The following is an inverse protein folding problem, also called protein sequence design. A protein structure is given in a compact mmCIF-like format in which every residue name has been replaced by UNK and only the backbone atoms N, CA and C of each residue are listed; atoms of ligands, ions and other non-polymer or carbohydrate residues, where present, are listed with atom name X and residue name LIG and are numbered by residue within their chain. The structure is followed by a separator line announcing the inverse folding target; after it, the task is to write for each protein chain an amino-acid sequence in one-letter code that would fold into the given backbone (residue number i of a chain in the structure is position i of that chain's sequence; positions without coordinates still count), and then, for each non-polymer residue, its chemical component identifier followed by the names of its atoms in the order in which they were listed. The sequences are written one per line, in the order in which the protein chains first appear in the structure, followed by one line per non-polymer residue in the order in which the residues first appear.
data_IF_234422204555
#
_entry.id   IF_234422204555
#
_cell.length_a   1.000
_cell.length_b   1.000
_cell.length_c   1.000
_cell.angle_alpha   90.00
_cell.angle_beta   90.00
_cell.angle_gamma   90.00
#
_symmetry.space_group_name_H-M   'P 1'
#
loop_
_entity.id
_entity.type
_entity.pdbx_description
1 polymer ?
#
# COMPACT_ATOMS: atom_id res chain seq x y z
N UNK A 1 13.24 -3.68 2.48
CA UNK A 1 13.85 -3.84 1.06
C UNK A 1 14.67 -4.99 0.79
N UNK A 2 14.78 -6.01 1.75
CA UNK A 2 15.83 -7.17 1.69
C UNK A 2 15.70 -8.29 0.61
N UNK A 3 14.32 -8.39 0.36
CA UNK A 3 14.11 -9.49 -0.80
C UNK A 3 14.74 -9.01 -2.11
N UNK A 4 14.71 -7.74 -2.55
CA UNK A 4 15.66 -7.25 -3.90
C UNK A 4 16.86 -7.28 -4.01
N UNK A 5 17.22 -8.17 -4.71
CA UNK A 5 18.78 -8.41 -5.18
C UNK A 5 19.12 -7.26 -6.09
N UNK A 6 18.39 -6.92 -7.02
CA UNK A 6 18.30 -5.80 -8.08
C UNK A 6 17.29 -4.88 -8.20
N UNK A 7 17.33 -3.74 -8.54
CA UNK A 7 15.93 -3.22 -9.50
C UNK A 7 16.75 -2.92 -10.57
N UNK A 8 15.66 -2.87 -11.54
CA UNK A 8 16.05 -2.68 -13.15
C UNK A 8 14.77 -1.83 -13.47
N UNK A 9 15.12 -0.80 -14.14
CA UNK A 9 14.00 0.38 -14.33
C UNK A 9 13.86 0.42 -16.08
N UNK A 10 13.22 -0.70 -16.90
CA UNK A 10 12.50 -0.32 -17.74
C UNK A 10 11.23 0.40 -18.50
N UNK A 11 11.82 1.51 -18.88
CA UNK A 11 11.29 2.71 -19.43
C UNK A 11 11.05 2.80 -20.76
N UNK A 12 9.86 1.90 -21.33
CA UNK A 12 9.75 1.55 -22.77
C UNK A 12 10.75 0.37 -23.35
N UNK A 13 10.11 -0.99 -22.78
CA UNK A 13 10.79 -1.78 -23.61
C UNK A 13 10.20 -1.96 -25.14
N UNK A 14 11.25 -1.97 -26.29
CA UNK A 14 10.82 -1.97 -27.87
C UNK A 14 11.32 -4.01 -27.62
N UNK A 15 11.31 -4.78 -26.19
CA UNK A 15 11.43 -5.60 -26.78
C UNK A 15 9.77 -6.53 -26.77
N UNK A 16 9.71 -7.54 -27.67
CA UNK A 16 8.77 -8.55 -28.14
C UNK A 16 8.24 -9.26 -26.82
N UNK A 17 9.43 -9.53 -26.20
CA UNK A 17 9.27 -10.63 -24.72
C UNK A 17 8.60 -10.10 -23.74
N UNK A 18 8.40 -8.37 -23.40
CA UNK A 18 7.86 -8.09 -22.21
C UNK A 18 6.36 -7.20 -22.80
N UNK A 19 5.54 -7.86 -23.10
CA UNK A 19 4.37 -7.43 -23.54
C UNK A 19 3.19 -7.29 -22.22
N UNK A 20 2.21 -6.23 -21.91
CA UNK A 20 1.25 -6.36 -21.32
C UNK A 20 0.70 -5.03 -20.05
N UNK A 21 2.14 -4.17 -20.31
CA UNK A 21 2.21 -2.91 -19.41
C UNK A 21 1.42 -2.08 -20.02
N UNK A 22 0.57 -1.20 -19.20
CA UNK A 22 -0.10 0.28 -19.03
C UNK A 22 0.86 0.83 -18.33
N UNK A 23 2.31 1.22 -18.44
CA UNK A 23 3.19 1.70 -17.70
C UNK A 23 4.69 1.31 -18.05
N UNK A 24 5.07 2.32 -16.53
CA UNK A 24 6.55 1.51 -16.95
C UNK A 24 6.79 0.10 -16.29
N UNK A 25 7.79 -0.38 -16.75
CA UNK A 25 7.87 -1.82 -15.97
C UNK A 25 9.09 -1.50 -15.23
N UNK A 26 8.91 -1.87 -13.97
CA UNK A 26 9.58 -2.16 -12.68
C UNK A 26 10.29 -3.62 -12.73
N UNK A 27 11.80 -3.95 -13.08
CA UNK A 27 11.90 -5.33 -13.15
C UNK A 27 12.83 -5.28 -11.76
N UNK A 28 12.33 -5.42 -10.73
CA UNK A 28 12.96 -6.17 -9.48
C UNK A 28 13.60 -7.58 -9.80
N UNK A 29 14.94 -7.97 -9.54
CA UNK A 29 15.43 -9.36 -9.35
C UNK A 29 15.81 -9.39 -7.88
N UNK A 30 14.33 -10.28 -7.52
CA UNK A 30 14.79 -10.95 -6.02
C UNK A 30 15.98 -12.26 -5.57
N UNK A 31 16.05 -11.83 -4.17
CA UNK A 31 17.41 -12.98 -3.84
C UNK A 31 16.58 -14.24 -4.24
N UNK A 32 17.77 -14.87 -4.45
CA UNK A 32 17.45 -16.81 -4.99
C UNK A 32 18.21 -17.71 -3.72
N UNK A 33 17.85 -19.04 -3.75
CA UNK A 33 18.75 -19.62 -2.55
C UNK A 33 20.11 -20.17 -3.18
N UNK A 34 21.21 -20.09 -2.34
CA UNK A 34 22.46 -21.09 -2.73
C UNK A 34 22.68 -22.18 -1.70
N UNK A 35 23.77 -22.75 -2.23
CA UNK A 35 24.34 -23.84 -1.52
C UNK A 35 24.31 -23.65 0.24
N UNK A 36 24.76 -23.15 0.33
CA UNK A 36 24.90 -21.95 2.15
C UNK A 36 23.54 -21.51 2.37
N UNK A 37 23.47 -21.94 3.83
CA UNK A 37 22.21 -21.38 4.26
C UNK A 37 22.48 -19.95 4.43
N UNK A 38 21.74 -18.88 4.58
CA UNK A 38 21.46 -17.71 4.95
C UNK A 38 20.05 -17.36 5.50
N UNK A 39 19.93 -16.08 6.57
CA UNK A 39 19.14 -15.86 7.11
C UNK A 39 19.68 -14.34 6.89
N UNK A 40 18.69 -13.58 7.49
CA UNK A 40 19.05 -12.47 7.80
C UNK A 40 17.41 -11.92 8.73
N UNK A 41 17.31 -10.66 9.70
CA UNK A 41 16.88 -10.39 10.53
C UNK A 41 16.84 -8.91 10.33
N UNK A 42 15.69 -7.80 10.48
CA UNK A 42 16.04 -6.70 10.24
C UNK A 42 14.96 -5.99 11.50
N UNK A 43 15.11 -4.71 12.03
CA UNK A 43 13.87 -3.81 12.52
C UNK A 43 14.43 -2.32 12.49
N UNK A 44 13.73 -1.28 11.61
CA UNK A 44 13.32 -0.12 11.64
C UNK A 44 12.51 0.69 12.68
N UNK A 45 12.69 1.57 13.11
CA UNK A 45 11.60 2.21 14.06
C UNK A 45 11.95 3.79 14.21
N UNK A 46 11.10 4.05 13.88
CA UNK A 46 11.25 5.30 13.53
C UNK A 46 9.90 6.11 15.02
N UNK A 47 10.04 6.86 15.36
CA UNK A 47 8.93 7.53 16.88
C UNK A 47 8.85 8.96 16.78
N UNK A 48 7.96 9.86 17.12
CA UNK A 48 7.34 10.71 17.04
C UNK A 48 9.23 11.52 18.16
N UNK A 49 9.41 10.68 19.22
CA UNK A 49 10.68 11.00 20.29
C UNK A 49 11.73 11.81 19.72
N UNK A 50 12.04 11.05 18.05
CA UNK A 50 13.28 11.01 16.84
C UNK A 50 12.87 12.37 16.11
N UNK A 51 12.00 13.08 16.11
CA UNK A 51 11.96 14.36 15.04
C UNK A 51 11.15 15.24 15.92
N UNK A 52 11.37 16.48 15.21
CA UNK A 52 10.72 17.82 15.93
C UNK A 52 9.43 17.97 15.83
N UNK A 53 8.71 18.53 16.77
CA UNK A 53 7.19 18.86 16.08
C UNK A 53 6.80 20.68 16.54
N UNK A 54 7.94 21.13 15.68
CA UNK A 54 7.61 22.46 15.05
C UNK A 54 7.39 23.32 13.85
N UNK A 55 6.91 23.62 13.77
CA UNK A 55 6.38 24.39 11.90
C UNK A 55 7.37 25.98 12.15
N UNK A 56 8.33 26.58 11.55
CA UNK A 56 8.36 27.59 11.54
C UNK A 56 8.00 28.63 13.28
N UNK A 57 9.35 27.59 14.22
CA UNK A 57 9.30 28.20 15.73
C UNK A 57 7.78 28.16 16.71
N UNK A 58 6.82 27.68 15.64
CA UNK A 58 5.54 27.25 16.40
C UNK A 58 5.19 25.27 16.52
N UNK A 59 4.98 25.22 17.59
CA UNK A 59 4.31 24.04 18.19
C UNK A 59 3.47 23.44 17.51
N UNK A 60 2.96 22.07 16.89
CA UNK A 60 2.17 21.54 16.53
C UNK A 60 1.13 20.91 17.54
N UNK A 61 0.25 21.50 17.63
CA UNK A 61 -1.12 21.68 19.05
C UNK A 61 -1.70 19.67 18.99
N UNK A 62 -2.04 19.29 17.81
CA UNK A 62 -2.36 18.29 17.51
C UNK A 62 -1.12 17.33 17.35
N UNK A 63 -1.15 16.51 19.11
CA UNK A 63 0.10 15.82 19.53
C UNK A 63 -0.64 14.53 19.04
N UNK A 64 -1.45 13.40 18.21
CA UNK A 64 -1.30 12.33 17.68
C UNK A 64 -0.09 11.84 17.20
N UNK A 65 -0.32 10.12 17.82
CA UNK A 65 1.13 9.63 18.00
C UNK A 65 1.73 9.20 16.47
N UNK A 66 3.02 9.29 16.36
CA UNK A 66 3.89 9.42 15.28
C UNK A 66 4.43 8.09 15.76
N UNK A 67 4.20 7.17 14.92
CA UNK A 67 5.41 5.67 15.08
C UNK A 67 5.11 5.07 13.76
N UNK A 68 6.56 4.71 12.81
CA UNK A 68 7.12 3.80 12.13
C UNK A 68 7.73 2.54 12.52
N UNK A 69 7.34 1.39 12.12
CA UNK A 69 7.95 0.03 12.56
C UNK A 69 8.27 -0.79 11.61
N UNK A 70 8.89 -0.98 10.94
CA UNK A 70 9.41 -1.65 10.11
C UNK A 70 10.46 -3.62 10.12
N UNK A 71 9.42 -4.54 10.10
CA UNK A 71 10.61 -5.65 10.35
C UNK A 71 10.72 -6.36 9.55
N UNK A 72 12.08 -7.33 8.84
CA UNK A 72 11.49 -8.48 8.06
C UNK A 72 12.21 -9.37 8.21
N UNK A 73 12.17 -10.16 8.05
CA UNK A 73 12.97 -11.48 8.15
C UNK A 73 13.20 -12.05 6.38
N UNK A 74 14.47 -13.00 6.48
CA UNK A 74 14.69 -13.48 4.85
C UNK A 74 15.46 -14.89 5.84
N UNK A 75 15.12 -16.03 4.40
CA UNK A 75 15.61 -17.12 4.66
C UNK A 75 15.98 -17.64 3.63
N UNK A 76 17.44 -18.25 2.76
CA UNK A 76 17.11 -19.16 1.64
C UNK A 76 18.33 -19.86 2.21
N UNK A 77 18.61 -21.15 1.29
CA UNK A 77 19.45 -22.16 1.54
C UNK A 77 18.87 -23.19 0.43
N UNK A 78 19.67 -24.53 0.37
CA UNK A 78 19.79 -25.75 -0.47
C UNK A 78 18.30 -26.66 0.32
N UNK A 79 17.64 -26.70 -0.17
CA UNK A 79 16.88 -28.15 0.36
C UNK A 79 17.24 -29.39 -0.08
N UNK A 80 17.70 -29.49 -1.37
CA UNK A 80 19.08 -30.39 -1.90
C UNK A 80 20.37 -29.44 -2.58
N UNK A 81 21.17 -29.98 -1.70
CA UNK A 81 22.49 -29.36 -2.47
C UNK A 81 22.56 -30.04 -3.85
N UNK A 82 23.37 -28.82 -4.46
CA UNK A 82 23.26 -28.39 -6.04
C UNK A 82 22.21 -28.53 -6.80
N UNK A 83 20.94 -28.62 -6.68
CA UNK A 83 19.59 -29.33 -7.08
C UNK A 83 18.40 -28.03 -7.12
N UNK A 84 17.92 -28.52 -5.71
CA UNK A 84 17.08 -27.60 -5.04
C UNK A 84 17.13 -26.60 -4.35
N UNK A 85 16.80 -25.19 -4.26
CA UNK A 85 17.26 -24.05 -3.38
C UNK A 85 15.65 -23.00 -3.16
N UNK A 86 15.79 -22.90 -2.10
CA UNK A 86 14.73 -21.92 -1.53
C UNK A 86 14.84 -20.19 -1.25
N UNK A 87 13.97 -19.50 -1.11
CA UNK A 87 14.30 -18.40 -0.86
C UNK A 87 12.96 -17.68 -0.35
N UNK A 88 12.93 -17.73 1.27
CA UNK A 88 11.44 -16.89 1.58
C UNK A 88 11.88 -15.26 2.58
N UNK A 89 10.82 -14.79 2.29
CA UNK A 89 11.52 -13.51 3.30
C UNK A 89 9.77 -12.84 3.35
N UNK A 90 9.75 -12.52 4.39
CA UNK A 90 8.50 -11.80 5.44
C UNK A 90 8.76 -10.35 5.72
N UNK A 91 7.97 -9.08 5.50
CA UNK A 91 8.09 -7.61 5.62
C UNK A 91 7.57 -7.39 6.06
N UNK A 92 6.93 -6.95 7.35
CA UNK A 92 5.73 -6.17 8.21
C UNK A 92 6.16 -4.74 8.16
N UNK A 93 5.63 -3.52 7.94
CA UNK A 93 5.60 -2.53 8.27
C UNK A 93 4.44 -2.14 9.37
N UNK A 94 4.25 -1.10 9.90
CA UNK A 94 3.19 -0.56 10.75
C UNK A 94 3.31 0.63 10.65
N UNK A 95 2.73 1.67 10.27
CA UNK A 95 2.36 2.81 10.38
C UNK A 95 1.19 4.11 11.18
N UNK A 96 1.98 4.43 12.44
CA UNK A 96 0.69 5.51 13.10
C UNK A 96 1.43 6.77 12.60
N UNK A 97 0.18 7.93 11.53
CA UNK A 97 0.46 9.38 11.86
C UNK A 97 -1.13 9.64 12.38
N UNK A 98 -0.57 10.89 12.64
CA UNK A 98 -1.67 12.02 12.92
C UNK A 98 -3.05 11.91 11.67
N UNK A 99 -4.05 11.64 12.57
CA UNK A 99 -5.41 11.73 11.30
C UNK A 99 -5.78 13.00 11.04
N UNK A 100 -4.99 14.36 11.30
CA UNK A 100 -5.30 15.79 11.35
C UNK A 100 -4.17 16.33 12.43
N UNK A 101 -3.36 17.21 11.66
CA UNK A 101 -2.75 18.53 12.09
C UNK A 101 -3.91 19.57 12.78
N UNK A 102 -4.83 19.35 13.13
CA UNK A 102 -5.88 20.74 13.73
C UNK A 102 -6.30 20.28 14.67
N UNK A 103 -6.77 20.82 15.55
CA UNK A 103 -7.43 20.53 16.43
C UNK A 103 -8.43 21.32 16.83
N UNK A 104 -9.54 21.27 17.34
CA UNK A 104 -10.98 22.30 17.38
C UNK A 104 -10.33 23.91 17.98
N UNK A 105 -11.09 24.79 17.91
CA UNK A 105 -10.85 25.77 19.32
C UNK A 105 -11.61 25.81 20.29
N UNK A 106 -10.80 26.34 21.07
CA UNK A 106 -11.61 25.58 22.65
C UNK A 106 -11.99 27.27 23.72
N UNK A 107 -11.33 28.02 23.08
CA UNK A 107 -11.26 29.44 24.01
C UNK A 107 -11.85 30.41 23.65
N UNK A 108 -11.76 30.23 22.00
CA UNK A 108 -12.38 31.37 21.04
C UNK A 108 -11.68 32.38 20.35
N UNK A 109 -10.34 31.92 20.94
CA UNK A 109 -9.13 32.58 20.18
C UNK A 109 -8.04 31.58 19.36
N UNK A 110 -8.44 31.57 18.12
CA UNK A 110 -7.55 30.59 17.13
C UNK A 110 -6.35 30.48 17.30
N UNK A 111 -5.15 29.88 17.13
CA UNK A 111 -3.58 29.67 17.42
C UNK A 111 -3.18 28.47 16.09
N UNK A 112 -1.97 28.70 16.55
CA UNK A 112 -1.34 27.82 14.94
C UNK A 112 -2.03 26.72 15.24
N UNK A 113 -2.60 25.86 14.29
CA UNK A 113 -2.74 24.42 14.13
C UNK A 113 -4.08 24.19 15.14
N UNK A 114 -4.97 25.17 15.14
CA UNK A 114 -6.34 25.36 15.23
C UNK A 114 -7.11 25.86 13.54
N UNK A 115 -8.01 25.06 14.15
CA UNK A 115 -9.52 24.85 12.83
C UNK A 115 -10.21 26.04 14.19
N UNK A 116 -11.05 26.92 13.16
CA UNK A 116 -12.26 27.92 13.23
C UNK A 116 -13.18 27.42 13.90
N UNK A 117 -13.63 26.07 13.99
CA UNK A 117 -14.57 24.97 14.95
C UNK A 117 -14.17 24.71 16.19
N UNK A 118 -15.31 25.13 17.04
CA UNK A 118 -15.57 25.42 18.32
C UNK A 118 -15.41 23.82 19.20
N UNK A 119 -14.80 23.33 19.36
CA UNK A 119 -15.33 22.31 20.11
C UNK A 119 -16.55 22.06 20.91
N UNK A 120 -17.20 23.04 21.34
CA UNK A 120 -18.24 22.78 21.79
C UNK A 120 -19.45 21.99 21.10
N UNK A 121 -19.22 23.25 20.07
CA UNK A 121 -20.04 22.79 18.89
C UNK A 121 -20.06 21.20 18.36
N UNK A 122 -18.71 21.29 17.97
CA UNK A 122 -18.58 19.49 17.65
C UNK A 122 -18.98 18.62 18.40
N UNK A 123 -18.74 18.99 19.96
CA UNK A 123 -19.44 17.72 21.17
C UNK A 123 -20.84 18.05 21.45
N UNK A 124 -21.50 18.95 20.68
CA UNK A 124 -22.90 19.52 20.42
C UNK A 124 -23.42 18.13 19.43
N UNK A 125 -22.49 18.67 18.37
CA UNK A 125 -22.70 17.80 16.97
C UNK A 125 -22.88 16.51 17.28
N UNK A 126 -21.48 15.99 17.93
CA UNK A 126 -21.51 14.41 18.29
C UNK A 126 -22.65 13.50 19.55
N UNK A 127 -23.00 14.41 20.20
CA UNK A 127 -23.64 13.96 21.17
C UNK A 127 -25.16 14.09 20.34
N UNK A 128 -25.47 15.11 19.52
CA UNK A 128 -26.72 14.85 19.01
C UNK A 128 -27.21 13.36 17.98
N UNK A 129 -25.88 13.43 16.69
CA UNK A 129 -25.86 12.12 16.40
C UNK A 129 -26.05 10.91 17.00
N UNK A 130 -25.23 10.46 18.02
CA UNK A 130 -25.93 9.52 18.72
C UNK A 130 -26.85 9.35 19.36
N UNK A 131 -27.19 10.41 20.34
CA UNK A 131 -28.96 10.22 20.91
C UNK A 131 -29.86 10.59 19.89
N UNK A 132 -30.23 10.89 19.09
CA UNK A 132 -31.49 11.09 17.88
C UNK A 132 -31.28 10.38 16.81
N UNK A 133 -29.80 10.26 16.27
CA UNK A 133 -29.95 9.57 14.78
C UNK A 133 -29.65 8.06 14.74
N UNK A 134 -28.54 7.79 16.62
CA UNK A 134 -27.45 6.30 16.86
C UNK A 134 -26.81 6.42 15.50
N UNK A 135 -26.15 7.47 15.71
CA UNK A 135 -24.74 7.32 14.50
C UNK A 135 -23.87 7.69 15.65
N UNK A 136 -22.85 6.79 15.27
CA UNK A 136 -21.19 7.44 16.06
C UNK A 136 -20.73 7.94 14.91
N UNK A 137 -20.37 9.59 15.37
CA UNK A 137 -19.34 9.72 14.18
C UNK A 137 -17.79 9.62 14.51
N UNK A 138 -17.50 9.15 15.31
CA UNK A 138 -15.61 8.98 16.00
C UNK A 138 -15.38 10.54 16.26
N UNK A 139 -14.15 10.13 16.62
CA UNK A 139 -13.47 11.62 17.34
C UNK A 139 -13.31 12.80 16.25
N UNK A 140 -13.07 13.67 16.25
CA UNK A 140 -12.88 15.05 15.48
C UNK A 140 -11.24 15.30 15.09
N UNK A 141 -10.76 14.78 16.26
CA UNK A 141 -9.54 15.58 16.68
C UNK A 141 -8.81 13.92 17.53
N UNK A 142 -7.23 14.17 17.51
CA UNK A 142 -6.68 13.17 18.66
C UNK A 142 -6.89 11.76 18.39
N UNK A 143 -7.44 11.19 16.97
CA UNK A 143 -7.40 10.37 16.55
C UNK A 143 -5.90 10.13 15.82
N UNK A 144 -5.84 8.78 15.38
CA UNK A 144 -4.78 8.25 14.25
C UNK A 144 -4.98 7.73 12.75
N UNK A 145 -4.41 7.76 12.10
CA UNK A 145 -4.49 6.77 10.77
C UNK A 145 -3.59 5.99 10.86
N UNK A 146 -3.19 4.56 10.23
CA UNK A 146 -3.21 3.70 10.06
C UNK A 146 -2.43 3.17 8.54
N UNK A 147 -1.28 2.91 8.47
CA UNK A 147 -1.00 2.85 7.28
C UNK A 147 0.08 1.47 7.49
N UNK A 148 -0.99 -0.10 7.52
CA UNK A 148 -0.07 -1.05 7.38
C UNK A 148 0.44 -2.14 6.15
N UNK A 149 0.99 -2.29 6.06
CA UNK A 149 1.73 -3.69 4.72
C UNK A 149 2.26 -4.38 4.76
N UNK A 150 2.23 -5.43 4.75
CA UNK A 150 2.66 -6.93 5.20
C UNK A 150 3.01 -7.75 3.48
N UNK A 151 4.36 -7.92 3.24
CA UNK A 151 4.77 -8.24 2.14
C UNK A 151 5.75 -9.91 2.42
N UNK A 152 4.82 -10.64 1.68
CA UNK A 152 6.16 -12.30 1.89
C UNK A 152 6.56 -12.42 0.66
N UNK A 153 7.22 -13.01 0.29
CA UNK A 153 8.21 -13.50 -0.90
C UNK A 153 8.60 -15.20 -0.71
N UNK A 154 8.03 -15.87 -1.51
CA UNK A 154 8.68 -17.39 -1.49
C UNK A 154 9.21 -17.36 -2.94
N UNK A 155 10.34 -18.28 -3.23
CA UNK A 155 10.54 -18.94 -4.36
C UNK A 155 11.38 -20.18 -4.11
N UNK A 156 11.42 -21.30 -5.37
CA UNK A 156 11.99 -22.50 -5.32
C UNK A 156 12.67 -22.22 -6.30
N UNK A 157 13.61 -22.57 -6.47
CA UNK A 157 14.31 -22.91 -7.92
C UNK A 157 15.03 -24.06 -7.53
N UNK A 158 15.24 -25.03 -9.03
CA UNK A 158 15.36 -26.24 -9.37
C UNK A 158 15.73 -26.62 -10.89
N UNK A 159 17.14 -27.20 -10.10
CA UNK A 159 17.97 -27.64 -11.34
C UNK A 159 17.23 -28.91 -11.57
N UNK A 160 16.73 -29.30 -12.53
CA UNK A 160 15.93 -30.61 -13.06
C UNK A 160 17.12 -31.39 -13.04
N UNK A 161 18.07 -30.76 -14.52
CA UNK A 161 19.16 -31.80 -14.53
C UNK A 161 20.04 -30.17 -15.06
N UNK A 162 21.36 -30.54 -15.58
CA UNK A 162 22.29 -29.56 -16.37
C UNK A 162 21.68 -28.69 -17.75
N UNK A 163 20.79 -29.01 -18.31
CA UNK A 163 19.84 -28.63 -19.39
C UNK A 163 18.61 -27.92 -19.18
N UNK A 164 18.16 -27.79 -17.82
CA UNK A 164 16.53 -27.37 -17.44
C UNK A 164 16.65 -27.25 -16.23
N UNK A 165 16.18 -26.11 -16.00
CA UNK A 165 15.84 -25.26 -14.46
C UNK A 165 14.20 -25.04 -14.52
N UNK A 166 14.08 -25.20 -13.18
CA UNK A 166 12.38 -24.37 -13.05
C UNK A 166 12.35 -23.09 -11.96
N UNK A 167 11.89 -22.63 -12.10
CA UNK A 167 11.74 -21.56 -11.30
C UNK A 167 10.34 -21.48 -10.62
N UNK A 168 9.25 -21.36 -9.21
CA UNK A 168 8.56 -20.71 -8.81
C UNK A 168 8.66 -20.20 -8.23
N UNK A 169 7.84 -18.73 -8.13
CA UNK A 169 7.63 -17.48 -7.50
C UNK A 169 6.30 -17.23 -6.86
N UNK A 170 6.34 -17.01 -5.57
CA UNK A 170 5.07 -16.47 -4.86
C UNK A 170 5.12 -15.51 -4.40
N UNK A 171 4.47 -13.87 -4.89
CA UNK A 171 4.63 -12.97 -3.81
C UNK A 171 3.38 -12.36 -3.01
N UNK A 172 3.28 -12.15 -1.96
CA UNK A 172 2.07 -11.49 -1.25
C UNK A 172 2.50 -9.94 -1.03
N UNK A 173 0.93 -9.39 -1.35
CA UNK A 173 0.88 -8.04 -0.49
C UNK A 173 -0.67 -8.00 0.18
N UNK A 174 -0.34 -7.88 1.75
CA UNK A 174 -1.47 -7.27 2.37
C UNK A 174 -1.37 -5.68 2.75
N UNK A 175 -2.02 -4.57 2.10
CA UNK A 175 -1.98 -3.26 2.46
C UNK A 175 -3.09 -2.47 2.79
N UNK A 176 -3.24 -1.77 4.03
CA UNK A 176 -4.21 -0.54 4.17
C UNK A 176 -3.69 0.63 4.64
N UNK A 177 -4.44 1.95 4.15
CA UNK A 177 -4.51 2.85 4.41
C UNK A 177 -5.34 3.57 5.02
N UNK A 178 -5.56 4.26 6.47
CA UNK A 178 -6.97 5.35 6.72
C UNK A 178 -6.59 6.53 6.03
N UNK A 179 -7.81 6.85 5.44
CA UNK A 179 -8.11 8.34 5.14
C UNK A 179 -9.13 9.18 5.81
N UNK A 180 -9.18 10.55 5.44
CA UNK A 180 -10.22 10.95 6.09
C UNK A 180 -11.16 10.97 4.60
N UNK A 181 -12.01 12.17 4.84
CA UNK A 181 -13.37 12.15 3.47
C UNK A 181 -12.24 12.70 2.83
N UNK A 182 -13.33 12.45 1.48
CA UNK A 182 -12.69 12.70 0.07
C UNK A 182 -12.58 14.72 0.13
N UNK A 183 -11.54 14.73 -0.06
CA UNK A 183 -11.11 16.42 0.34
C UNK A 183 -12.23 17.97 -0.71
N UNK A 184 -12.75 17.33 -1.52
CA UNK A 184 -13.66 18.54 -2.03
C UNK A 184 -14.69 18.48 -2.27
N UNK A 185 -15.41 17.21 -2.88
CA UNK A 185 -16.82 16.56 -3.43
C UNK A 185 -17.85 16.84 -2.67
N UNK A 186 -19.05 18.00 -2.67
CA UNK A 186 -20.11 18.12 -2.18
C UNK A 186 -19.51 18.84 -0.32
N UNK A 187 -18.26 19.26 -0.68
CA UNK A 187 -18.15 20.30 0.57
C UNK A 187 -19.06 21.66 0.20
N UNK A 188 -19.26 22.19 1.29
CA UNK A 188 -20.11 23.46 1.61
C UNK A 188 -19.56 24.40 0.64
N UNK A 189 -20.28 25.27 0.06
CA UNK A 189 -19.28 26.39 -1.42
C UNK A 189 -18.21 26.00 -2.08
N UNK A 190 -18.10 24.19 -2.10
CA UNK A 190 -16.83 24.13 -2.54
C UNK A 190 -15.78 24.69 -2.04
N UNK A 191 -15.70 24.75 -0.75
CA UNK A 191 -14.28 24.85 0.26
C UNK A 191 -13.79 24.06 1.09
N UNK A 192 -14.25 22.86 0.47
CA UNK A 192 -13.11 21.36 1.08
C UNK A 192 -13.59 20.54 2.17
N UNK A 193 -13.31 19.43 2.47
CA UNK A 193 -14.02 18.72 3.16
C UNK A 193 -13.46 18.18 4.76
N UNK A 194 -11.95 18.45 4.30
CA UNK A 194 -10.53 17.84 5.04
C UNK A 194 -10.36 18.49 6.30
N UNK A 195 -9.44 17.78 7.11
CA UNK A 195 -9.25 18.83 8.43
C UNK A 195 -8.28 20.08 7.77
N UNK A 196 -8.75 21.33 7.71
CA UNK A 196 -7.75 23.14 8.01
C UNK A 196 -8.34 24.18 8.78
N UNK A 197 -7.71 25.04 8.59
CA UNK A 197 -8.16 26.30 9.38
C UNK A 197 -9.81 26.76 9.70
N UNK A 198 -10.24 25.90 8.74
CA UNK A 198 -11.81 26.42 8.80
C UNK A 198 -12.90 25.21 8.75
N UNK A 199 -12.26 23.62 8.40
CA UNK A 199 -13.36 22.75 8.67
C UNK A 199 -12.51 21.89 9.35
N UNK A 200 -13.24 21.23 10.00
CA UNK A 200 -12.75 19.61 10.83
C UNK A 200 -14.07 18.44 10.76
N UNK A 201 -13.71 17.31 9.98
CA UNK A 201 -14.42 16.46 9.57
C UNK A 201 -14.14 15.26 10.85
N UNK A 202 -14.89 14.62 10.98
CA UNK A 202 -15.54 13.55 12.20
C UNK A 202 -14.93 12.48 11.50
N UNK A 203 -13.99 11.29 12.45
CA UNK A 203 -12.94 10.36 11.90
C UNK A 203 -13.91 9.36 10.76
N UNK A 204 -15.09 8.98 11.62
CA UNK A 204 -16.09 8.08 10.93
C UNK A 204 -16.92 8.65 9.28
N UNK A 205 -16.31 9.82 9.25
CA UNK A 205 -16.71 9.90 7.71
C UNK A 205 -15.38 9.64 7.06
N UNK A 206 -14.10 9.57 7.19
CA UNK A 206 -13.06 8.60 6.89
C UNK A 206 -13.78 7.01 5.81
N UNK A 207 -12.10 6.75 5.40
CA UNK A 207 -12.35 5.71 4.67
C UNK A 207 -11.04 4.53 4.59
N UNK A 208 -10.51 3.33 4.46
CA UNK A 208 -9.84 2.68 4.76
C UNK A 208 -10.01 2.40 3.09
N UNK A 209 -8.14 2.31 2.68
CA UNK A 209 -8.18 1.94 1.15
C UNK A 209 -7.53 0.18 1.32
N UNK A 210 -7.47 -0.65 1.00
CA UNK A 210 -7.22 -1.93 1.00
C UNK A 210 -6.46 -2.33 -0.63
N UNK A 211 -5.53 -3.17 -0.55
CA UNK A 211 -4.82 -3.17 -1.97
C UNK A 211 -4.28 -4.37 -1.16
N UNK A 212 -4.70 -5.30 -2.20
CA UNK A 212 -4.35 -6.68 -1.78
C UNK A 212 -3.76 -7.50 -3.05
N UNK A 213 -2.53 -8.17 -3.53
CA UNK A 213 -1.77 -9.14 -4.62
C UNK A 213 -1.34 -10.15 -3.90
N UNK A 214 -2.25 -11.28 -4.73
CA UNK A 214 -1.35 -12.89 -4.85
C UNK A 214 -1.17 -13.22 -6.02
N UNK A 215 0.37 -13.03 -6.50
CA UNK A 215 0.88 -13.39 -8.01
C UNK A 215 2.16 -14.45 -7.50
N UNK A 216 1.59 -15.50 -8.62
CA UNK A 216 2.47 -16.83 -8.97
C UNK A 216 3.12 -16.56 -9.83
N UNK A 217 3.98 -17.11 -10.19
CA UNK A 217 4.95 -17.32 -11.20
C UNK A 217 5.83 -18.03 -11.69
N UNK A 218 5.98 -18.90 -12.53
CA UNK A 218 6.65 -20.19 -13.18
C UNK A 218 6.88 -20.32 -14.48
N UNK A 219 8.37 -20.06 -13.77
CA UNK A 219 9.86 -20.38 -15.22
C UNK A 219 9.81 -21.08 -15.84
N UNK A 220 10.52 -21.85 -17.20
CA UNK A 220 11.22 -22.79 -17.31
C UNK A 220 11.73 -22.39 -18.07
N UNK A 221 13.26 -22.63 -17.83
CA UNK A 221 14.15 -22.54 -18.76
C UNK A 221 14.83 -24.05 -19.08
N UNK A 222 14.72 -24.26 -20.89
CA UNK A 222 15.30 -25.37 -21.30
C UNK A 222 16.29 -25.12 -22.04
N UNK A 223 17.23 -26.29 -22.34
CA UNK A 223 18.44 -26.51 -23.79
C UNK A 223 18.26 -28.10 -24.23
N UNK A 224 18.02 -28.09 -25.45
CA UNK A 224 17.83 -28.76 -26.17
C UNK A 224 18.81 -29.41 -27.12
N UNK A 225 20.28 -30.05 -27.03
CA UNK A 225 21.32 -29.84 -27.48
C UNK A 225 22.40 -28.93 -27.67
N UNK A 226 22.87 -28.61 -28.21
CA UNK A 226 23.47 -27.64 -28.69
C UNK A 226 22.87 -26.00 -28.87
N UNK A 227 21.99 -26.65 -29.45
CA UNK A 227 21.41 -25.30 -30.84
C UNK A 227 20.29 -25.22 -30.47
N UNK A 228 19.57 -25.36 -29.58
CA UNK A 228 17.67 -25.09 -28.58
C UNK A 228 17.98 -24.48 -27.51
N UNK A 229 17.20 -23.49 -27.28
CA UNK A 229 16.87 -23.14 -25.76
C UNK A 229 15.56 -22.92 -26.04
N UNK A 230 14.95 -23.04 -24.89
CA UNK A 230 13.11 -22.62 -25.22
C UNK A 230 12.93 -22.15 -23.05
N UNK A 231 11.99 -20.73 -23.14
CA UNK A 231 12.04 -20.41 -22.21
C UNK A 231 10.13 -20.30 -22.18
N UNK A 232 9.82 -21.37 -21.23
CA UNK A 232 8.33 -21.38 -20.97
C UNK A 232 7.99 -20.10 -19.60
N UNK A 233 7.13 -19.17 -19.48
CA UNK A 233 7.11 -18.75 -18.47
C UNK A 233 5.22 -18.71 -18.14
N UNK A 234 5.21 -18.69 -17.31
CA UNK A 234 3.50 -18.53 -16.76
C UNK A 234 3.13 -17.54 -15.59
N UNK A 235 2.47 -16.49 -15.34
CA UNK A 235 2.36 -16.05 -14.14
C UNK A 235 0.59 -15.44 -14.24
N UNK A 236 0.29 -15.65 -13.23
CA UNK A 236 -1.23 -15.70 -12.78
C UNK A 236 -1.47 -14.17 -11.59
N UNK A 237 -1.68 -13.21 -12.01
CA UNK A 237 -1.71 -12.10 -10.76
C UNK A 237 -3.14 -12.22 -10.15
N UNK A 238 -3.49 -11.94 -8.99
CA UNK A 238 -4.91 -11.78 -8.36
C UNK A 238 -4.67 -10.11 -7.80
N UNK A 239 -5.09 -8.82 -8.37
CA UNK A 239 -5.04 -8.09 -7.29
C UNK A 239 -7.02 -7.91 -7.01
N UNK A 240 -7.17 -7.50 -5.55
CA UNK A 240 -8.38 -6.97 -4.73
C UNK A 240 -8.18 -5.45 -4.29
N UNK A 241 -8.32 -4.72 -4.48
CA UNK A 241 -8.28 -3.69 -4.29
C UNK A 241 -10.04 -3.05 -3.91
N UNK A 242 -10.21 -2.92 -2.64
CA UNK A 242 -11.80 -2.41 -2.02
C UNK A 242 -11.46 -1.35 -1.08
N UNK A 243 -12.37 -0.45 -0.43
CA UNK A 243 -12.21 0.55 0.11
C UNK A 243 -13.17 0.02 1.45
N UNK A 244 -13.05 0.60 3.20
CA UNK A 244 -14.01 -0.15 3.73
C UNK A 244 -14.02 1.22 4.67
N UNK A 245 -15.89 2.15 4.33
CA UNK A 245 -15.80 3.17 5.46
C UNK A 245 -15.42 2.58 6.61
N UNK A 246 -14.97 3.80 6.81
CA UNK A 246 -15.25 3.81 9.05
C UNK A 246 -16.46 4.21 10.00
N UNK A 247 -17.67 4.70 9.18
CA UNK A 247 -19.05 4.80 9.59
C UNK A 247 -19.65 3.01 8.92
N UNK A 248 -20.49 3.29 9.70
CA UNK A 248 -21.90 2.57 9.21
C UNK A 248 -23.01 2.98 8.15
N UNK A 249 -23.59 2.66 7.24
CA UNK A 249 -24.28 3.29 6.31
C UNK A 249 -25.16 4.26 6.60
N UNK A 250 -24.96 5.83 6.63
CA UNK A 250 -25.26 6.87 7.24
C UNK A 250 -25.06 8.20 6.01
N UNK A 251 -26.66 8.89 5.99
CA UNK A 251 -26.13 10.01 4.75
C UNK A 251 -25.06 11.01 5.11
N UNK A 252 -24.27 11.10 4.19
CA UNK A 252 -23.49 12.61 4.43
C UNK A 252 -24.34 13.70 4.45
N UNK A 253 -23.29 14.21 5.99
CA UNK A 253 -24.15 15.48 5.98
C UNK A 253 -22.72 16.54 6.09
N UNK A 254 -22.66 17.71 5.28
CA UNK A 254 -22.08 18.48 5.46
C UNK A 254 -22.91 20.13 6.26
N UNK A 255 -22.38 20.55 7.39
CA UNK A 255 -22.47 21.61 7.86
C UNK A 255 -21.75 22.51 7.33
N UNK A 256 -22.21 23.97 7.39
CA UNK A 256 -20.85 25.13 6.27
C UNK A 256 -21.92 26.14 7.61
N UNK A 257 -20.66 27.12 7.99
CA UNK A 257 -20.52 28.87 8.65
C UNK A 257 -20.17 29.43 8.12
N UNK A 258 -20.81 30.50 7.80
CA UNK A 258 -20.15 31.64 7.50
C UNK A 258 -19.23 31.51 5.98
N UNK A 259 -19.91 30.91 5.09
CA UNK A 259 -19.78 30.77 3.76
C UNK A 259 -18.89 29.66 3.31
N UNK A 260 -18.04 28.85 4.67
CA UNK A 260 -17.28 27.88 3.81
C UNK A 260 -17.76 26.98 5.39
N UNK A 261 -17.33 25.35 4.48
CA UNK A 261 -17.03 23.85 5.92
C UNK A 261 -17.22 24.51 7.14
N UNK A 262 -17.75 23.77 7.74
CA UNK A 262 -17.50 23.95 9.45
C UNK A 262 -16.90 22.28 9.51
N UNK A 263 -18.24 21.11 9.00
CA UNK A 263 -17.50 20.09 9.60
C UNK A 263 -18.11 19.01 8.71
N UNK A 264 -18.01 17.50 8.55
CA UNK A 264 -18.47 16.52 7.65
C UNK A 264 -19.08 15.45 8.77
N UNK A 265 -20.07 15.14 8.90
CA UNK A 265 -20.68 13.66 9.39
C UNK A 265 -20.75 13.24 8.18
N UNK A 266 -21.30 11.63 9.01
CA UNK A 266 -21.97 10.69 8.18
C UNK A 266 -20.81 9.53 7.08
N UNK A 267 -21.40 8.89 6.06
CA UNK A 267 -20.63 8.00 5.15
C UNK A 267 -19.84 8.65 3.99
N UNK A 268 -18.42 8.24 3.83
CA UNK A 268 -17.64 8.60 2.43
C UNK A 268 -18.60 8.23 1.36
N UNK A 269 -19.38 9.59 0.66
CA UNK A 269 -20.13 8.97 -0.54
C UNK A 269 -19.60 9.01 -1.87
N UNK A 270 -18.12 8.72 -1.70
CA UNK A 270 -17.61 8.31 -3.06
C UNK A 270 -17.07 7.42 -3.15
N UNK A 271 -16.25 6.95 -2.13
CA UNK A 271 -14.67 6.05 -2.67
C UNK A 271 -14.87 4.57 -2.04
N UNK A 272 -16.21 4.21 -1.18
CA UNK A 272 -16.74 3.10 -0.02
C UNK A 272 -17.04 2.29 -1.31
N UNK A 273 -17.20 2.23 -2.65
CA UNK A 273 -17.93 1.45 -3.15
C UNK A 273 -16.87 1.11 -4.73
N UNK A 274 -15.57 1.45 -4.58
CA UNK A 274 -14.66 1.72 -5.41
C UNK A 274 -14.05 0.07 -4.68
N UNK A 275 -14.06 -0.92 -6.15
CA UNK A 275 -13.59 -2.36 -6.10
C UNK A 275 -13.13 -2.64 -7.05
N UNK A 276 -11.74 -2.76 -7.55
CA UNK A 276 -11.06 -3.58 -8.66
C UNK A 276 -10.75 -4.78 -7.99
N UNK A 277 -11.31 -5.75 -8.54
CA UNK A 277 -10.68 -7.05 -9.15
C UNK A 277 -10.51 -7.46 -10.66
N UNK A 278 -9.07 -7.53 -10.32
CA UNK A 278 -8.25 -7.69 -11.31
C UNK A 278 -7.23 -9.17 -11.42
N UNK A 279 -7.80 -10.42 -12.32
CA UNK A 279 -7.15 -11.28 -12.50
C UNK A 279 -6.04 -11.29 -13.97
N UNK A 280 -4.88 -11.18 -13.70
CA UNK A 280 -4.19 -11.33 -14.98
C UNK A 280 -3.46 -12.69 -15.00
N UNK A 281 -3.88 -13.20 -15.98
CA UNK A 281 -2.82 -14.74 -16.33
C UNK A 281 -1.99 -14.37 -17.82
N UNK A 282 -1.00 -14.76 -17.59
CA UNK A 282 0.51 -14.40 -18.68
C UNK A 282 1.02 -15.73 -19.20
N UNK A 283 0.89 -16.44 -20.11
CA UNK A 283 1.44 -17.29 -20.96
C UNK A 283 2.43 -17.05 -21.88
N UNK A 284 4.17 -17.28 -21.85
CA UNK A 284 4.70 -17.14 -22.90
C UNK A 284 5.65 -17.86 -23.05
N UNK A 285 5.92 -18.07 -24.86
CA UNK A 285 6.85 -19.61 -24.75
C UNK A 285 7.94 -19.44 -25.78
N UNK A 286 9.00 -18.78 -25.68
CA UNK A 286 10.24 -18.01 -26.28
C UNK A 286 11.09 -19.09 -26.80
N UNK A 287 11.06 -19.59 -28.01
CA UNK A 287 12.05 -20.72 -28.71
C UNK A 287 12.90 -20.10 -29.28
N UNK A 288 14.13 -20.34 -28.88
CA UNK A 288 15.56 -19.89 -29.86
C UNK A 288 16.30 -20.94 -30.30
N UNK A 289 16.76 -20.76 -31.56
CA UNK A 289 17.34 -22.01 -32.61
C UNK A 289 18.40 -20.93 -33.10
N UNK A 290 19.98 -21.68 -32.59
CA UNK A 290 20.72 -21.13 -33.04
C UNK A 290 21.85 -21.77 -33.80
N UNK A 291 21.81 -21.04 -35.27
CA UNK A 291 22.75 -21.81 -36.30
C UNK A 291 24.05 -21.14 -36.84
N UNK A 292 25.05 -21.83 -35.95
CA UNK A 292 26.27 -20.67 -36.09
C UNK A 292 26.32 -19.14 -35.54
N UNK A 293 26.61 -18.20 -36.79
CA UNK A 293 26.50 -17.14 -36.57
C UNK A 293 25.09 -16.05 -35.88
N UNK A 294 24.09 -17.47 -36.68
CA UNK A 294 22.86 -16.51 -36.78
C UNK A 294 21.73 -17.22 -35.75
N UNK A 295 20.44 -16.33 -35.05
CA UNK A 295 20.12 -16.80 -33.73
C UNK A 295 18.30 -16.34 -34.75
N UNK A 296 17.76 -17.43 -34.66
CA UNK A 296 15.85 -17.35 -35.04
C UNK A 296 15.61 -17.74 -33.58
N UNK A 297 14.89 -16.52 -33.21
CA UNK A 297 13.55 -16.84 -31.91
C UNK A 297 12.43 -16.60 -32.50
N UNK A 298 11.25 -17.25 -32.16
CA UNK A 298 9.78 -17.16 -31.95
C UNK A 298 9.34 -17.14 -30.42
#
# INVERSE_FOLDING_TARGET
MDAVAQVTVSIAPFDIREGGFTGAGINAVTKSGTNDFTATAYVYNRSESLVGNSIGGNEILASPELNFNQTGLSVGGPIMKDKLFFFANYEMERRIDPGSNYVADDDGTIAFGESRVSATTMDAIRQRMKDVYNYDTGDYQGYNHLTDNDKMLLKLDYNLNANHNLMFRYNMLRSYRDLGPHGFVLSHNNTGRGPNTSSLPFENSGYRINNNLDSYALELNSKFGSNIANKFFFSYNKFRDFRKAKSVDFPTIEIGQDGVTYTTVGHEPFSIHNILDQDVMQITNNLSYFMGNQTLSG
#
